data_IF_803732887618
#
_entry.id   IF_803732887618
#
_cell.length_a   1.000
_cell.length_b   1.000
_cell.length_c   1.000
_cell.angle_alpha   90.00
_cell.angle_beta   90.00
_cell.angle_gamma   90.00
#
_symmetry.space_group_name_H-M   'P 1'
#
loop_
_entity.id
_entity.type
_entity.pdbx_description
1 polymer ?
#
# COMPACT_ATOMS: atom_id res chain seq x y z
N UNK A 1 -23.45 29.99 19.15
CA UNK A 1 -24.55 28.81 18.98
C UNK A 1 -23.78 28.76 17.83
N UNK A 2 -23.29 29.84 16.71
CA UNK A 2 -22.41 29.67 15.29
C UNK A 2 -21.64 28.94 15.82
N UNK A 3 -20.86 28.92 16.60
CA UNK A 3 -19.50 28.55 16.65
C UNK A 3 -19.60 26.13 17.18
N UNK A 4 -20.46 26.11 17.48
CA UNK A 4 -20.95 24.74 17.42
C UNK A 4 -20.95 24.13 16.69
N UNK A 5 -21.91 25.09 15.34
CA UNK A 5 -21.89 24.46 13.96
C UNK A 5 -21.23 24.19 13.23
N UNK A 6 -20.24 25.25 13.22
CA UNK A 6 -18.80 25.56 12.79
C UNK A 6 -17.94 24.00 13.18
N UNK A 7 -18.31 23.69 14.37
CA UNK A 7 -17.45 22.42 14.98
C UNK A 7 -17.84 20.95 14.46
N UNK A 8 -19.40 21.12 13.97
CA UNK A 8 -20.15 20.52 13.59
C UNK A 8 -19.90 19.92 12.03
N UNK A 9 -19.50 20.48 11.46
CA UNK A 9 -19.37 20.64 10.65
C UNK A 9 -18.08 20.58 9.39
N UNK A 10 -17.14 20.50 10.79
CA UNK A 10 -15.63 19.71 10.38
C UNK A 10 -15.31 18.67 10.99
N UNK A 11 -16.86 17.56 11.30
CA UNK A 11 -16.40 16.79 12.49
C UNK A 11 -17.20 15.46 11.06
N UNK A 12 -18.47 16.13 10.35
CA UNK A 12 -18.67 15.19 8.93
C UNK A 12 -17.96 15.75 7.43
N UNK A 13 -17.21 16.20 7.48
CA UNK A 13 -16.23 16.94 6.05
C UNK A 13 -14.86 15.54 5.90
N UNK A 14 -14.62 14.35 6.76
CA UNK A 14 -13.50 13.33 7.25
C UNK A 14 -13.83 12.38 5.87
N UNK A 15 -13.89 12.50 5.10
CA UNK A 15 -14.05 10.84 3.85
C UNK A 15 -12.49 10.34 3.90
N UNK A 16 -13.03 9.22 4.47
CA UNK A 16 -12.10 8.23 4.01
C UNK A 16 -12.23 7.46 2.63
N UNK A 17 -11.52 7.48 2.02
CA UNK A 17 -11.42 7.18 0.55
C UNK A 17 -10.79 5.05 0.67
N UNK A 18 -11.33 4.58 -0.73
CA UNK A 18 -10.60 3.19 -1.10
C UNK A 18 -9.22 3.72 -1.62
N UNK A 19 -8.14 3.32 -1.15
CA UNK A 19 -6.87 3.73 -1.72
C UNK A 19 -6.15 1.98 -2.33
N UNK A 20 -5.85 1.98 -3.42
CA UNK A 20 -5.49 0.86 -4.04
C UNK A 20 -3.67 1.26 -3.94
N UNK A 21 -2.41 0.92 -4.02
CA UNK A 21 -1.50 1.28 -3.98
C UNK A 21 -1.01 -0.48 -4.63
N UNK A 22 -0.87 -0.02 -5.56
CA UNK A 22 0.49 -0.99 -6.72
C UNK A 22 2.03 -1.05 -6.09
N UNK A 23 2.48 -2.41 -5.43
CA UNK A 23 3.35 -2.03 -4.86
C UNK A 23 4.39 -3.59 -5.17
N UNK A 24 5.31 -3.20 -6.87
CA UNK A 24 5.78 -4.79 -7.39
C UNK A 24 7.06 -4.81 -6.82
N UNK A 25 7.52 -5.34 -6.28
CA UNK A 25 8.59 -6.03 -6.15
C UNK A 25 10.30 -6.13 -6.27
N UNK A 26 10.62 -4.89 -6.96
CA UNK A 26 11.24 -4.21 -8.06
C UNK A 26 12.55 -3.23 -7.03
N UNK A 27 12.83 -4.29 -5.96
CA UNK A 27 14.06 -3.20 -4.82
C UNK A 27 13.08 -3.19 -3.45
N UNK A 28 14.04 -3.24 -2.59
CA UNK A 28 13.99 -3.10 -1.29
C UNK A 28 13.86 -1.56 -0.74
N UNK A 29 13.98 -0.62 -1.21
CA UNK A 29 13.91 0.65 -0.73
C UNK A 29 12.61 1.62 -2.09
N UNK A 30 11.96 0.71 -3.15
CA UNK A 30 10.99 0.78 -3.72
C UNK A 30 9.11 0.31 -2.78
N UNK A 31 9.67 -0.74 -2.34
CA UNK A 31 8.41 -1.94 -1.67
C UNK A 31 8.46 -0.96 -0.05
N UNK A 32 9.58 -0.40 0.46
CA UNK A 32 9.57 0.44 1.28
C UNK A 32 9.03 1.73 1.95
N UNK A 33 9.16 2.27 0.40
CA UNK A 33 8.84 3.53 0.22
C UNK A 33 6.99 3.35 0.14
N UNK A 34 6.58 2.81 -1.08
CA UNK A 34 5.40 2.76 -0.81
C UNK A 34 4.35 1.77 -0.04
N UNK A 35 5.09 1.17 0.82
CA UNK A 35 4.81 0.63 2.44
C UNK A 35 4.36 1.54 3.14
N UNK A 36 5.47 2.67 3.18
CA UNK A 36 5.09 3.95 4.09
C UNK A 36 4.13 4.90 3.69
N UNK A 37 4.28 4.78 2.50
CA UNK A 37 2.89 5.59 1.79
C UNK A 37 1.55 5.17 2.42
N UNK A 38 1.36 3.71 2.38
CA UNK A 38 0.00 3.02 2.26
C UNK A 38 -0.01 2.95 4.00
N UNK A 39 0.78 3.17 4.52
CA UNK A 39 0.90 2.70 6.60
C UNK A 39 0.21 4.50 6.66
N UNK A 40 0.42 5.50 5.90
CA UNK A 40 0.24 6.84 6.51
C UNK A 40 -1.00 7.74 5.73
N UNK A 41 -1.75 6.91 4.57
CA UNK A 41 -2.66 6.41 4.21
C UNK A 41 -3.99 6.14 5.28
N UNK A 42 -3.24 4.96 5.54
CA UNK A 42 -4.13 3.56 6.54
C UNK A 42 -4.26 4.47 7.95
N UNK A 43 -2.88 5.31 8.36
CA UNK A 43 -3.02 6.31 9.69
C UNK A 43 -3.61 7.46 10.25
N UNK A 44 -3.90 8.03 8.55
CA UNK A 44 -5.28 9.14 8.30
C UNK A 44 -6.52 9.05 8.23
N UNK A 45 -7.20 7.54 8.19
CA UNK A 45 -8.04 6.82 8.07
C UNK A 45 -8.40 6.40 6.73
N UNK A 46 -7.97 6.39 5.92
CA UNK A 46 -8.16 5.75 4.48
C UNK A 46 -8.30 4.23 4.61
N UNK A 47 -8.95 3.63 3.84
CA UNK A 47 -9.20 1.88 3.98
C UNK A 47 -8.28 1.79 2.79
N UNK A 48 -7.05 1.40 2.70
CA UNK A 48 -5.84 1.16 1.53
C UNK A 48 -5.82 -0.57 1.60
N UNK A 49 -5.72 -0.81 0.39
CA UNK A 49 -5.33 -1.95 -0.25
C UNK A 49 -3.80 -2.10 -0.62
N UNK A 50 -3.23 -2.77 -0.66
CA UNK A 50 -1.63 -2.97 -1.05
C UNK A 50 -2.26 -4.55 -2.10
N UNK A 51 -1.68 -3.95 -3.30
CA UNK A 51 -1.48 -4.99 -4.34
C UNK A 51 0.24 -5.28 -4.89
N UNK A 52 0.39 -6.53 -4.66
CA UNK A 52 2.34 -6.40 -4.57
C UNK A 52 2.83 -7.86 -5.65
N UNK A 53 2.92 -7.55 -7.16
CA UNK A 53 3.21 -8.44 -7.84
C UNK A 53 4.67 -8.62 -7.79
N UNK A 54 5.07 -9.66 -7.23
CA UNK A 54 6.62 -10.65 -7.35
C UNK A 54 7.39 -10.72 -8.57
N UNK A 55 8.06 -9.77 -8.77
CA UNK A 55 8.58 -9.72 -9.59
C UNK A 55 10.33 -9.94 -9.43
N UNK A 56 11.09 -9.52 -8.69
CA UNK A 56 12.17 -9.77 -7.67
C UNK A 56 11.75 -10.75 -6.29
N UNK A 57 11.94 -12.35 -6.90
CA UNK A 57 11.72 -12.85 -5.62
C UNK A 57 12.56 -13.21 -4.27
N UNK A 58 14.14 -12.07 -4.64
CA UNK A 58 14.66 -11.73 -3.39
C UNK A 58 14.07 -10.63 -2.49
N UNK A 59 13.29 -9.99 -3.39
CA UNK A 59 12.86 -9.12 -2.27
C UNK A 59 11.71 -9.33 -1.47
N UNK A 60 11.29 -8.71 -0.59
CA UNK A 60 10.63 -9.03 0.89
C UNK A 60 9.53 -8.14 0.57
N UNK A 61 8.16 -8.49 0.70
CA UNK A 61 6.71 -7.26 0.15
C UNK A 61 6.49 -7.03 1.73
N UNK A 62 7.95 -6.79 2.50
CA UNK A 62 7.59 -6.13 4.30
C UNK A 62 8.26 -4.58 4.16
N UNK A 63 7.06 -3.56 4.05
CA UNK A 63 7.70 -2.24 3.80
C UNK A 63 6.49 -1.48 4.74
N UNK A 64 5.04 -2.27 4.95
CA UNK A 64 4.30 -1.41 5.94
C UNK A 64 3.88 -2.61 7.34
N UNK A 65 3.52 -1.62 8.14
CA UNK A 65 3.91 -1.47 9.74
C UNK A 65 1.95 -1.91 10.12
N UNK A 66 0.84 -1.77 9.17
CA UNK A 66 -0.08 -1.27 9.76
C UNK A 66 -1.45 -2.29 8.93
N UNK A 67 -2.79 -2.16 9.94
CA UNK A 67 -4.12 -3.12 9.03
C UNK A 67 -4.27 -3.08 7.88
N UNK A 68 -3.60 -2.80 6.91
CA UNK A 68 -3.73 -3.15 5.10
C UNK A 68 -3.81 -4.15 4.50
N UNK A 69 -4.61 -4.62 3.87
CA UNK A 69 -5.37 -5.25 3.25
C UNK A 69 -3.59 -5.55 2.30
N UNK A 70 -2.93 -6.67 2.25
CA UNK A 70 -2.09 -7.26 1.47
C UNK A 70 -2.31 -8.48 0.26
N UNK A 71 -2.19 -8.33 -0.71
CA UNK A 71 -2.88 -8.59 -1.59
C UNK A 71 -1.44 -9.49 -2.89
N UNK A 72 -0.71 -10.61 -2.43
CA UNK A 72 0.77 -10.91 -3.19
C UNK A 72 -0.28 -11.44 -4.67
N UNK A 73 0.42 -11.11 -5.53
CA UNK A 73 0.41 -11.57 -7.34
C UNK A 73 1.68 -12.66 -7.24
N UNK A 74 1.15 -13.55 -8.10
CA UNK A 74 3.16 -14.25 -8.74
C UNK A 74 2.03 -14.19 -10.05
N UNK A 75 2.68 -13.92 -10.98
CA UNK A 75 2.53 -14.20 -12.96
C UNK A 75 2.91 -15.60 -12.76
N UNK A 76 2.10 -16.25 -13.69
CA UNK A 76 2.41 -17.73 -13.87
C UNK A 76 3.11 -17.63 -15.18
N UNK A 77 3.98 -16.34 -15.30
CA UNK A 77 4.84 -16.08 -16.48
C UNK A 77 6.32 -16.10 -16.07
N UNK A 78 6.01 -15.35 -14.89
CA UNK A 78 7.68 -15.41 -13.87
C UNK A 78 7.64 -16.82 -13.15
N UNK A 79 8.69 -17.60 -13.92
CA UNK A 79 9.52 -18.77 -13.41
C UNK A 79 10.37 -18.11 -12.38
N UNK A 80 10.69 -19.04 -11.24
CA UNK A 80 11.95 -18.25 -10.66
C UNK A 80 12.83 -18.08 -11.13
N UNK A 81 13.17 -19.32 -11.94
CA UNK A 81 14.46 -19.76 -12.62
C UNK A 81 14.65 -18.69 -13.91
N UNK A 82 13.79 -17.71 -14.77
CA UNK A 82 13.79 -17.09 -15.46
C UNK A 82 14.49 -15.85 -15.13
N UNK A 83 14.35 -15.21 -13.79
CA UNK A 83 14.81 -14.04 -13.42
C UNK A 83 16.03 -14.78 -12.88
N UNK A 84 16.79 -15.43 -12.39
CA UNK A 84 18.10 -15.89 -12.50
C UNK A 84 18.55 -15.96 -13.79
N UNK A 85 18.19 -15.55 -14.72
CA UNK A 85 18.77 -15.31 -16.08
C UNK A 85 18.77 -14.33 -16.89
N UNK A 86 18.57 -13.21 -15.75
CA UNK A 86 18.32 -11.54 -16.20
C UNK A 86 18.99 -11.15 -15.53
N UNK A 87 19.46 -11.37 -14.19
CA UNK A 87 21.08 -10.93 -14.11
C UNK A 87 21.93 -11.50 -14.27
#
# INVERSE_FOLDING_TARGET
MLSLWLLYSFVFNSYSYNVLVWNPTIGTSHVRLLGKIADLLAADGHNVTIVSPIIDPLVNMVGHKSSITQIPYHSKYMAQEEFSRIE
#
